data_IF_987652071211
#
_entry.id   IF_987652071211
#
_cell.length_a   1.000
_cell.length_b   1.000
_cell.length_c   1.000
_cell.angle_alpha   90.00
_cell.angle_beta   90.00
_cell.angle_gamma   90.00
#
_symmetry.space_group_name_H-M   'P 1'
#
loop_
_entity.id
_entity.type
_entity.pdbx_description
1 polymer ?
#
# COMPACT_ATOMS: atom_id res chain seq x y z
N UNK A 1 25.32 -0.14 9.66
CA UNK A 1 24.70 1.05 9.24
C UNK A 1 24.53 1.79 10.64
N UNK A 2 25.02 3.09 10.80
CA UNK A 2 24.65 3.76 12.29
C UNK A 2 22.85 3.44 12.27
N UNK A 3 22.43 3.37 13.59
CA UNK A 3 21.35 3.29 13.83
C UNK A 3 20.60 4.42 13.26
N UNK A 4 18.85 4.11 14.00
CA UNK A 4 18.01 5.16 12.78
C UNK A 4 17.62 6.19 13.92
N UNK A 5 17.47 7.14 13.77
CA UNK A 5 16.97 8.62 14.61
C UNK A 5 16.02 7.58 15.83
N UNK A 6 14.67 7.44 15.16
CA UNK A 6 13.57 6.86 16.34
C UNK A 6 14.55 5.70 17.22
N UNK A 7 15.13 4.64 16.40
CA UNK A 7 15.45 3.08 17.23
C UNK A 7 16.22 3.71 17.95
N UNK A 8 17.01 4.83 18.10
CA UNK A 8 18.08 5.31 19.26
C UNK A 8 16.98 5.50 20.54
N UNK A 9 15.37 6.17 20.47
CA UNK A 9 14.50 6.57 21.31
C UNK A 9 13.84 5.21 22.42
N UNK A 10 13.39 5.25 23.85
CA UNK A 10 12.95 4.41 24.20
C UNK A 10 11.71 3.79 23.40
N UNK A 11 11.58 2.62 23.63
CA UNK A 11 10.56 1.68 23.04
C UNK A 11 9.11 2.15 22.69
N UNK A 12 8.85 2.76 24.38
CA UNK A 12 7.62 3.55 24.25
C UNK A 12 7.34 4.33 23.09
N UNK A 13 8.27 5.35 23.09
CA UNK A 13 8.69 5.95 22.30
C UNK A 13 8.54 5.88 20.77
N UNK A 14 9.01 4.94 20.10
CA UNK A 14 8.92 4.07 19.18
C UNK A 14 7.84 3.35 18.76
N UNK A 15 7.09 2.91 19.67
CA UNK A 15 5.64 2.47 19.56
C UNK A 15 4.87 3.83 18.98
N UNK A 16 4.83 4.81 19.97
CA UNK A 16 3.81 5.92 19.70
C UNK A 16 4.49 6.60 18.45
N UNK A 17 5.45 6.74 17.85
CA UNK A 17 5.86 7.25 16.67
C UNK A 17 4.84 6.67 15.33
N UNK A 18 5.08 5.05 15.29
CA UNK A 18 4.74 3.96 14.61
C UNK A 18 3.14 3.90 14.91
N UNK A 19 2.68 3.86 16.43
CA UNK A 19 1.31 4.19 15.65
C UNK A 19 0.57 5.57 15.24
N UNK A 20 1.08 6.99 15.22
CA UNK A 20 1.19 7.90 15.15
C UNK A 20 1.14 7.61 13.38
N UNK A 21 2.26 7.44 12.78
CA UNK A 21 2.27 7.10 11.54
C UNK A 21 1.29 6.46 10.81
N UNK A 22 0.75 4.92 11.63
CA UNK A 22 -0.41 4.48 11.16
C UNK A 22 -2.17 5.38 11.09
N UNK A 23 -2.32 6.19 12.40
CA UNK A 23 -3.06 7.28 12.28
C UNK A 23 -3.26 8.28 10.92
N UNK A 24 -1.39 9.00 11.57
CA UNK A 24 -1.75 9.82 9.43
C UNK A 24 -2.03 9.14 8.44
N UNK A 25 -1.67 7.89 7.84
CA UNK A 25 -1.92 7.46 6.91
C UNK A 25 -3.56 7.13 7.02
N UNK A 26 -3.97 6.71 7.81
CA UNK A 26 -5.36 6.44 7.87
C UNK A 26 -6.38 8.30 8.00
N UNK A 27 -5.88 9.32 8.60
CA UNK A 27 -6.10 10.56 8.21
C UNK A 27 -6.34 10.92 6.57
N UNK A 28 -4.98 11.00 6.33
CA UNK A 28 -5.22 11.55 4.91
C UNK A 28 -5.25 10.61 4.10
N UNK A 29 -5.64 9.33 3.91
CA UNK A 29 -6.56 8.83 3.24
C UNK A 29 -8.10 8.95 3.21
N UNK A 30 -8.46 9.07 4.54
CA UNK A 30 -9.53 9.52 4.66
C UNK A 30 -10.47 10.92 4.02
N UNK A 31 -9.16 12.21 4.74
CA UNK A 31 -9.44 13.35 3.54
C UNK A 31 -9.15 13.23 2.38
N UNK A 32 -8.46 12.42 1.85
CA UNK A 32 -8.05 12.45 0.17
C UNK A 32 -9.38 12.07 -0.13
N UNK A 33 -10.10 10.87 0.76
CA UNK A 33 -11.55 10.47 -0.17
C UNK A 33 -12.75 11.53 0.19
N UNK A 34 -12.75 12.24 0.89
CA UNK A 34 -13.86 12.88 1.77
C UNK A 34 -13.81 14.05 1.20
N UNK A 35 -12.48 14.62 1.15
CA UNK A 35 -12.64 16.09 0.72
C UNK A 35 -11.36 16.54 -0.22
N UNK A 36 -10.44 15.97 -0.49
CA UNK A 36 -9.59 16.66 -1.62
C UNK A 36 -9.95 16.17 -2.84
N UNK A 37 -10.58 14.99 -3.12
CA UNK A 37 -10.91 14.10 -4.08
C UNK A 37 -11.96 15.11 -4.65
N UNK A 38 -13.29 15.02 -3.95
CA UNK A 38 -14.36 15.75 -4.34
C UNK A 38 -14.03 17.11 -4.75
N UNK A 39 -13.24 18.13 -4.13
CA UNK A 39 -12.88 19.12 -4.57
C UNK A 39 -12.43 19.34 -5.65
N UNK A 40 -11.13 18.26 -6.01
CA UNK A 40 -10.47 18.04 -7.31
C UNK A 40 -11.23 17.77 -8.29
N UNK A 41 -12.23 17.00 -8.12
CA UNK A 41 -13.30 16.87 -9.03
C UNK A 41 -14.34 18.00 -9.71
N UNK A 42 -14.72 18.66 -8.46
CA UNK A 42 -15.37 19.96 -8.78
C UNK A 42 -14.71 21.11 -9.57
N UNK A 43 -13.48 21.41 -9.25
CA UNK A 43 -12.22 22.18 -9.23
C UNK A 43 -11.30 21.97 -10.49
N UNK A 44 -11.29 20.89 -11.18
CA UNK A 44 -10.37 20.17 -12.54
C UNK A 44 -11.02 19.14 -12.79
N UNK A 45 -12.50 19.04 -13.29
CA UNK A 45 -13.06 17.89 -13.58
C UNK A 45 -12.14 16.97 -14.38
N UNK A 46 -11.28 17.54 -15.58
CA UNK A 46 -10.66 16.93 -16.34
C UNK A 46 -9.44 16.07 -15.97
N UNK A 47 -8.80 16.77 -15.00
CA UNK A 47 -7.72 16.10 -13.99
C UNK A 47 -8.41 14.82 -13.31
N UNK A 48 -8.98 15.18 -12.90
CA UNK A 48 -9.79 14.12 -12.08
C UNK A 48 -9.81 13.08 -13.00
N UNK A 49 -10.74 13.09 -13.93
CA UNK A 49 -11.35 12.19 -15.07
C UNK A 49 -9.73 11.23 -15.68
N UNK A 50 -8.97 11.73 -15.67
CA UNK A 50 -7.98 10.99 -16.17
C UNK A 50 -7.04 10.63 -15.44
N UNK A 51 -6.99 11.08 -14.03
CA UNK A 51 -6.28 10.23 -12.74
C UNK A 51 -7.56 8.96 -12.36
N UNK A 52 -8.48 9.41 -12.53
CA UNK A 52 -9.74 8.17 -12.36
C UNK A 52 -9.10 6.90 -13.57
N UNK A 53 -8.75 7.37 -14.99
CA UNK A 53 -8.59 6.62 -16.22
C UNK A 53 -7.57 6.13 -15.83
N UNK A 54 -6.87 6.45 -15.26
CA UNK A 54 -5.08 6.05 -15.39
C UNK A 54 -5.09 4.81 -14.14
N UNK A 55 -5.84 4.99 -12.91
CA UNK A 55 -5.44 4.01 -11.58
C UNK A 55 -5.31 2.69 -12.07
N UNK A 56 -6.47 2.21 -12.82
CA UNK A 56 -6.12 0.88 -12.72
C UNK A 56 -4.98 0.70 -13.36
N UNK A 57 -4.78 0.38 -14.76
CA UNK A 57 -3.32 0.57 -15.03
C UNK A 57 -2.16 0.86 -14.63
N UNK A 58 -1.87 1.45 -13.59
CA UNK A 58 -1.34 2.11 -13.31
C UNK A 58 -0.99 1.51 -11.63
N UNK A 59 -2.04 1.16 -11.38
CA UNK A 59 -1.72 0.33 -10.03
C UNK A 59 -1.43 -1.11 -10.34
N UNK A 60 -2.14 -1.61 -11.24
CA UNK A 60 -1.85 -2.85 -11.72
C UNK A 60 -0.47 -3.19 -12.44
N UNK A 61 -0.10 -2.62 -12.92
CA UNK A 61 1.76 -2.13 -13.75
C UNK A 61 2.63 -2.20 -12.23
N UNK A 62 2.39 -1.36 -11.55
CA UNK A 62 2.65 -1.28 -9.98
C UNK A 62 3.29 -2.18 -9.18
N UNK A 63 1.96 -2.72 -8.88
CA UNK A 63 1.89 -4.06 -8.18
C UNK A 63 2.26 -5.08 -8.59
N UNK A 64 2.34 -5.27 -10.21
CA UNK A 64 2.71 -6.50 -10.61
C UNK A 64 4.52 -6.48 -10.71
N UNK A 65 5.32 -5.14 -11.30
CA UNK A 65 6.46 -4.74 -11.07
C UNK A 65 7.30 -4.87 -9.56
N UNK A 66 6.45 -4.71 -8.59
CA UNK A 66 6.89 -4.77 -6.98
C UNK A 66 6.39 -6.30 -6.75
N UNK A 67 5.76 -7.13 -6.98
CA UNK A 67 5.28 -7.53 -6.81
C UNK A 67 6.12 -8.85 -7.03
N UNK A 68 6.91 -8.59 -8.81
CA UNK A 68 8.00 -9.62 -9.14
C UNK A 68 9.13 -9.02 -8.30
N UNK A 69 9.60 -8.25 -8.28
CA UNK A 69 10.93 -7.58 -7.45
C UNK A 69 11.09 -8.27 -5.95
N UNK A 70 9.65 -8.85 -5.16
CA UNK A 70 10.01 -10.08 -3.60
C UNK A 70 10.67 -11.13 -4.21
N UNK A 71 10.92 -11.53 -5.60
CA UNK A 71 11.40 -12.71 -6.04
C UNK A 71 12.75 -12.05 -6.67
N UNK A 72 12.98 -11.30 -7.38
CA UNK A 72 13.90 -10.69 -8.10
C UNK A 72 15.20 -9.89 -7.41
N UNK A 73 14.39 -9.86 -6.39
CA UNK A 73 15.65 -9.05 -5.06
C UNK A 73 14.91 -9.10 -4.05
N UNK A 74 15.29 -10.22 -3.56
CA UNK A 74 14.25 -10.81 -2.55
C UNK A 74 15.34 -10.35 -1.13
N UNK A 75 16.74 -10.89 -1.05
CA UNK A 75 17.29 -10.00 0.02
C UNK A 75 16.65 -8.70 0.30
N UNK A 76 17.34 -8.06 -0.60
CA UNK A 76 17.16 -6.81 -0.51
C UNK A 76 15.55 -6.07 0.48
N UNK A 77 14.43 -6.88 -0.30
CA UNK A 77 13.28 -6.35 0.45
C UNK A 77 12.72 -7.20 1.08
N UNK A 78 13.55 -8.35 1.90
CA UNK A 78 13.66 -8.76 3.14
C UNK A 78 14.33 -8.51 4.16
N UNK A 79 15.55 -7.33 3.79
CA UNK A 79 15.99 -6.59 4.94
C UNK A 79 15.38 -5.28 5.25
N UNK A 80 14.34 -5.18 4.52
CA UNK A 80 13.20 -4.33 5.06
C UNK A 80 12.12 -4.77 6.00
N UNK A 81 12.03 -6.01 6.39
CA UNK A 81 10.94 -6.28 7.27
C UNK A 81 11.76 -6.23 8.86
N UNK A 82 10.82 -5.91 9.12
CA UNK A 82 10.60 -5.57 11.04
C UNK A 82 11.03 -6.69 11.68
N UNK A 83 11.78 -6.54 12.48
CA UNK A 83 12.67 -7.40 13.22
C UNK A 83 11.84 -7.81 14.86
N UNK A 84 11.96 -9.22 15.06
CA UNK A 84 10.51 -9.46 16.07
C UNK A 84 10.95 -8.82 17.23
N UNK A 85 10.00 -7.67 18.29
CA UNK A 85 10.18 -6.63 19.12
C UNK A 85 10.90 -4.99 18.93
N UNK A 86 10.63 -4.76 17.47
CA UNK A 86 10.51 -3.79 16.87
C UNK A 86 9.06 -2.54 17.04
N UNK A 87 9.82 -1.68 17.82
CA UNK A 87 8.76 -0.41 18.25
C UNK A 87 8.06 -0.97 19.70
N UNK A 88 8.26 -2.24 20.07
CA UNK A 88 7.71 -2.78 21.35
C UNK A 88 6.32 -3.72 21.29
N UNK A 89 5.80 -3.84 20.00
CA UNK A 89 4.94 -4.10 19.86
C UNK A 89 4.99 -5.09 18.63
N UNK A 90 5.62 -5.31 17.68
CA UNK A 90 6.14 -5.94 16.27
C UNK A 90 6.35 -7.64 16.65
N UNK A 91 5.52 -8.43 16.77
CA UNK A 91 5.64 -9.82 16.97
C UNK A 91 5.30 -10.51 15.79
N UNK A 92 4.95 -10.18 14.79
CA UNK A 92 4.62 -11.00 13.84
C UNK A 92 5.04 -12.33 13.56
N UNK A 93 4.87 -13.36 13.52
CA UNK A 93 4.73 -15.01 13.56
C UNK A 93 5.86 -15.04 12.18
N UNK A 94 6.41 -15.67 11.61
CA UNK A 94 7.01 -15.73 10.10
C UNK A 94 8.54 -15.25 10.09
N UNK A 95 9.15 -15.70 8.92
CA UNK A 95 10.15 -15.29 8.69
C UNK A 95 10.36 -13.76 7.86
N UNK A 96 11.73 -13.00 7.93
CA UNK A 96 11.41 -12.54 6.85
C UNK A 96 11.23 -12.68 5.35
N UNK A 97 12.06 -13.72 5.01
CA UNK A 97 11.68 -14.44 3.75
C UNK A 97 10.10 -14.92 3.65
N UNK A 98 9.46 -15.57 4.18
CA UNK A 98 8.28 -15.78 4.22
C UNK A 98 7.23 -15.15 4.03
N UNK A 99 7.53 -13.90 4.77
CA UNK A 99 6.55 -12.50 4.60
C UNK A 99 6.81 -11.77 3.09
N UNK A 100 8.07 -11.74 2.76
CA UNK A 100 8.64 -11.31 1.68
C UNK A 100 7.67 -11.99 0.14
N UNK A 101 8.33 -13.50 0.08
CA UNK A 101 7.65 -14.19 -0.51
C UNK A 101 5.89 -14.27 -0.69
N UNK A 102 5.35 -14.03 0.28
CA UNK A 102 3.96 -14.78 0.55
C UNK A 102 3.22 -13.08 0.09
N UNK A 103 4.07 -11.85 -0.02
CA UNK A 103 3.43 -10.56 -0.38
C UNK A 103 3.51 -10.11 -1.77
N UNK A 104 4.82 -10.72 -2.56
CA UNK A 104 5.20 -10.91 -3.48
C UNK A 104 4.06 -11.17 -4.73
N UNK A 105 3.93 -12.89 -3.96
CA UNK A 105 2.24 -13.50 -4.87
C UNK A 105 1.19 -12.69 -4.55
N UNK A 106 0.56 -12.17 -3.63
CA UNK A 106 0.01 -11.60 -2.99
C UNK A 106 -0.48 -10.13 -3.73
N UNK A 107 0.68 -9.43 -4.30
CA UNK A 107 0.76 -8.06 -4.98
C UNK A 107 0.54 -8.72 -6.62
N UNK A 108 1.37 -9.46 -7.22
CA UNK A 108 1.19 -10.31 -8.24
C UNK A 108 -0.07 -10.55 -8.72
N UNK A 109 -0.92 -11.23 -7.63
CA UNK A 109 -2.43 -11.83 -8.24
C UNK A 109 -3.31 -11.00 -7.96
N UNK A 110 -3.22 -9.77 -6.86
CA UNK A 110 -3.82 -8.65 -7.01
C UNK A 110 -3.56 -7.54 -8.19
N UNK A 111 -2.88 -7.49 -8.96
CA UNK A 111 -2.64 -6.67 -9.82
C UNK A 111 -3.18 -7.10 -11.51
N UNK A 112 -3.11 -8.56 -10.92
CA UNK A 112 -3.43 -9.20 -12.12
C UNK A 112 -4.94 -9.08 -12.15
N UNK A 113 -5.56 -9.65 -11.21
CA UNK A 113 -6.97 -9.84 -10.89
C UNK A 113 -7.40 -8.17 -11.20
N UNK A 114 -6.99 -7.07 -11.09
CA UNK A 114 -7.46 -5.57 -11.07
C UNK A 114 -7.30 -5.47 -12.08
N UNK A 115 -5.90 -6.11 -13.16
CA UNK A 115 -6.13 -5.79 -14.92
C UNK A 115 -7.19 -6.59 -15.65
N UNK A 116 -7.47 -7.86 -14.97
CA UNK A 116 -8.95 -8.79 -15.49
C UNK A 116 -9.33 -7.68 -15.17
N UNK A 117 -10.07 -6.99 -14.03
CA UNK A 117 -11.31 -6.58 -14.07
C UNK A 117 -11.93 -5.51 -14.54
N UNK A 118 -10.15 -4.60 -15.56
CA UNK A 118 -11.00 -3.16 -15.86
C UNK A 118 -11.27 -3.11 -16.92
N UNK A 119 -10.39 -3.66 -18.10
CA UNK A 119 -10.66 -3.96 -19.45
C UNK A 119 -10.24 -5.15 -20.32
N UNK A 120 -10.92 -5.64 -21.16
CA UNK A 120 -10.10 -6.27 -22.70
C UNK A 120 -10.27 -7.65 -22.24
N UNK A 121 -11.51 -8.38 -20.85
CA UNK A 121 -11.33 -9.59 -20.76
C UNK A 121 -12.51 -10.28 -21.36
N UNK A 122 -12.27 -11.70 -21.97
CA UNK A 122 -13.34 -12.31 -22.29
C UNK A 122 -14.75 -12.07 -21.95
N UNK A 123 -15.93 -11.81 -22.46
CA UNK A 123 -17.29 -11.76 -21.63
C UNK A 123 -17.64 -12.20 -20.67
N UNK A 124 -17.46 -14.08 -20.99
CA UNK A 124 -17.44 -15.15 -20.33
C UNK A 124 -16.55 -14.85 -18.83
N UNK A 125 -15.35 -14.32 -19.08
CA UNK A 125 -14.63 -14.14 -17.46
C UNK A 125 -15.01 -13.35 -16.30
N UNK A 126 -15.42 -11.96 -16.91
CA UNK A 126 -16.55 -11.18 -16.50
C UNK A 126 -17.56 -11.84 -15.83
N UNK A 127 -18.29 -12.35 -16.96
CA UNK A 127 -19.78 -12.84 -16.33
C UNK A 127 -19.55 -13.87 -15.33
N UNK A 128 -18.35 -14.77 -15.10
CA UNK A 128 -17.79 -15.77 -14.50
C UNK A 128 -17.51 -14.94 -13.18
N UNK A 129 -16.86 -13.95 -13.01
CA UNK A 129 -16.43 -12.93 -11.61
C UNK A 129 -16.69 -11.39 -11.58
N UNK A 130 -17.88 -11.44 -11.88
CA UNK A 130 -18.49 -9.98 -11.45
C UNK A 130 -17.50 -9.16 -11.08
N UNK A 131 -17.13 -9.23 -9.90
CA UNK A 131 -16.32 -8.89 -8.65
C UNK A 131 -14.88 -8.78 -8.17
N UNK A 132 -14.36 -9.27 -9.71
CA UNK A 132 -13.06 -9.64 -9.42
C UNK A 132 -11.99 -8.88 -9.10
N UNK A 133 -12.31 -7.32 -10.20
CA UNK A 133 -11.74 -6.12 -9.72
C UNK A 133 -11.71 -5.41 -8.73
N UNK A 134 -13.22 -5.40 -7.90
CA UNK A 134 -13.07 -4.86 -6.46
C UNK A 134 -12.52 -6.20 -6.09
N UNK A 135 -12.97 -6.99 -5.58
CA UNK A 135 -12.36 -7.74 -4.63
C UNK A 135 -10.49 -7.98 -4.98
N UNK A 136 -10.12 -7.47 -5.81
CA UNK A 136 -8.73 -7.51 -6.31
C UNK A 136 -8.02 -6.08 -5.39
N UNK A 137 -8.89 -4.82 -5.75
CA UNK A 137 -8.99 -3.89 -5.52
C UNK A 137 -8.89 -3.79 -3.55
N UNK A 138 -10.01 -4.65 -3.28
CA UNK A 138 -9.85 -3.88 -1.72
C UNK A 138 -9.06 -5.42 -1.04
N UNK A 139 -8.39 -6.53 -2.04
CA UNK A 139 -6.80 -7.18 -1.43
C UNK A 139 -5.79 -6.23 -1.48
N UNK A 140 -5.46 -5.43 -2.67
CA UNK A 140 -4.36 -4.51 -2.55
C UNK A 140 -4.43 -3.26 -1.59
N UNK A 141 -5.65 -2.93 -1.26
CA UNK A 141 -5.84 -2.44 -0.13
C UNK A 141 -5.27 -2.52 1.59
N UNK A 142 -5.97 -4.17 1.73
CA UNK A 142 -5.51 -4.16 2.87
C UNK A 142 -4.00 -4.48 2.86
N UNK A 143 -3.63 -5.37 1.77
CA UNK A 143 -2.10 -5.24 1.45
C UNK A 143 -1.30 -4.38 1.88
N UNK A 144 -1.65 -3.30 1.09
CA UNK A 144 -0.68 -2.04 1.16
C UNK A 144 -0.84 -1.63 2.78
N UNK A 145 -1.91 -1.58 3.79
CA UNK A 145 -2.04 -1.66 5.12
C UNK A 145 -1.14 -3.08 5.61
N UNK A 146 -1.27 -3.50 5.33
CA UNK A 146 -0.62 -4.74 5.80
C UNK A 146 1.26 -4.62 5.73
N UNK A 147 1.77 -4.26 4.23
CA UNK A 147 2.93 -4.11 4.28
C UNK A 147 3.59 -2.44 4.56
N UNK A 148 2.76 -1.37 5.29
CA UNK A 148 2.98 -0.71 5.55
C UNK A 148 4.31 -0.65 7.19
N UNK A 149 3.87 -1.16 7.48
CA UNK A 149 5.19 -1.39 8.44
C UNK A 149 6.69 -1.68 8.04
N UNK A 150 6.83 -1.92 7.00
CA UNK A 150 8.10 -2.36 6.35
C UNK A 150 8.78 -0.58 5.88
N UNK A 151 7.31 0.11 5.29
CA UNK A 151 8.21 1.46 5.23
C UNK A 151 8.22 2.07 6.34
N UNK A 152 7.56 1.65 7.56
CA UNK A 152 7.62 2.58 8.45
C UNK A 152 9.11 2.19 9.29
N UNK A 153 9.58 1.01 8.96
CA UNK A 153 10.90 0.43 9.69
C UNK A 153 11.91 0.67 9.07
N UNK A 154 12.08 1.61 7.82
CA UNK A 154 12.77 1.93 6.86
C UNK A 154 13.00 3.28 7.61
N UNK A 155 12.18 4.29 7.94
CA UNK A 155 12.42 5.43 8.17
C UNK A 155 12.79 5.17 9.93
N UNK A 156 12.43 4.32 10.51
CA UNK A 156 12.44 4.72 12.16
C UNK A 156 13.64 3.99 11.92
N UNK A 157 14.87 3.01 11.66
CA UNK A 157 15.54 2.16 12.00
C UNK A 157 16.82 2.29 10.85
N UNK A 158 16.85 3.03 9.99
CA UNK A 158 17.38 3.14 8.56
C UNK A 158 17.82 1.80 7.82
N UNK A 159 16.68 1.11 7.73
CA UNK A 159 16.66 -0.18 7.55
C UNK A 159 16.86 -0.02 5.20
N UNK A 160 17.71 -0.83 4.64
CA UNK A 160 18.08 0.08 3.90
C UNK A 160 17.11 -0.77 2.71
N UNK A 161 17.24 0.45 1.73
CA UNK A 161 16.26 0.41 0.71
C UNK A 161 16.58 -0.54 -0.19
N UNK A 162 15.37 -0.60 -1.47
CA UNK A 162 15.96 -1.14 -2.84
C UNK A 162 17.31 -1.42 -3.52
N UNK A 163 18.44 -0.13 -2.63
CA UNK A 163 19.82 -0.28 -3.02
C UNK A 163 20.74 -0.53 -2.58
N UNK A 164 20.15 -1.18 -1.12
CA UNK A 164 21.24 -1.02 -0.05
C UNK A 164 21.43 -0.21 1.15
N UNK A 165 21.21 1.17 0.30
CA UNK A 165 21.72 2.73 1.36
C UNK A 165 20.41 2.89 2.72
N UNK A 166 20.43 3.34 3.56
CA UNK A 166 19.36 4.39 4.12
C UNK A 166 19.01 5.13 3.27
N UNK A 167 17.36 5.30 3.21
CA UNK A 167 16.74 6.13 2.16
C UNK A 167 16.51 7.52 2.99
N UNK A 168 16.63 8.42 1.92
CA UNK A 168 16.77 10.15 2.41
C UNK A 168 15.56 10.27 2.95
N UNK A 169 15.61 11.38 4.38
CA UNK A 169 14.53 11.66 4.79
C UNK A 169 13.02 12.10 3.65
N UNK A 170 13.57 12.63 3.42
CA UNK A 170 12.63 13.37 1.91
C UNK A 170 11.45 12.66 1.25
N UNK A 171 12.75 11.26 0.43
CA UNK A 171 12.04 10.24 -0.09
C UNK A 171 11.17 9.10 0.97
N UNK A 172 11.40 9.23 2.21
CA UNK A 172 10.30 8.31 3.49
C UNK A 172 9.13 9.42 3.18
N UNK A 173 8.96 10.80 3.02
CA UNK A 173 7.98 11.83 2.56
C UNK A 173 6.88 11.51 1.59
N UNK A 174 8.02 11.14 0.38
CA UNK A 174 7.16 10.77 -1.03
C UNK A 174 6.73 9.78 -0.74
N UNK A 175 7.29 8.28 -0.25
CA UNK A 175 6.72 7.22 0.11
C UNK A 175 5.25 6.83 0.63
N UNK A 176 5.31 8.21 1.24
CA UNK A 176 3.70 8.50 2.83
C UNK A 176 3.20 8.64 1.34
N UNK A 177 2.96 9.47 1.10
CA UNK A 177 1.87 9.98 0.15
C UNK A 177 1.43 9.57 -1.20
N UNK A 178 2.66 8.61 -1.80
CA UNK A 178 2.48 7.69 -2.50
C UNK A 178 1.38 6.32 -2.05
N UNK A 179 1.81 6.36 -0.58
CA UNK A 179 0.58 5.12 0.02
C UNK A 179 -0.54 5.79 0.63
N UNK A 180 -0.57 7.11 0.66
CA UNK A 180 -1.93 7.80 0.94
C UNK A 180 -2.73 7.37 -0.34
N UNK A 181 -2.15 7.81 -1.66
CA UNK A 181 -2.38 7.89 -2.55
C UNK A 181 -3.18 6.49 -3.17
N UNK A 182 -2.11 5.18 -3.03
CA UNK A 182 -2.54 3.89 -3.38
C UNK A 182 -3.50 3.67 -2.51
N UNK A 183 -3.93 3.57 -1.03
CA UNK A 183 -5.00 3.44 -0.51
C UNK A 183 -6.10 4.68 -1.04
N UNK A 184 -6.08 5.16 -1.32
CA UNK A 184 -7.44 6.77 -1.56
C UNK A 184 -7.93 5.78 -2.96
N UNK A 185 -7.00 5.21 -3.88
CA UNK A 185 -7.59 4.56 -4.80
C UNK A 185 -7.90 3.47 -4.97
N UNK A 186 -7.49 2.33 -4.41
CA UNK A 186 -7.50 1.05 -3.44
C UNK A 186 -9.26 1.29 -2.81
N UNK A 187 -9.31 1.87 -2.07
CA UNK A 187 -10.46 2.41 -1.73
C UNK A 187 -11.90 2.70 -2.34
N UNK A 188 -11.49 3.51 -3.19
CA UNK A 188 -12.84 4.10 -4.16
C UNK A 188 -13.02 3.08 -5.00
N UNK A 189 -12.23 1.60 -5.50
CA UNK A 189 -12.08 0.50 -6.15
C UNK A 189 -12.76 -0.58 -5.62
N UNK A 190 -12.49 -0.51 -4.47
CA UNK A 190 -13.19 -1.72 -3.20
C UNK A 190 -14.23 -1.56 -2.81
N UNK A 191 -14.43 -0.33 -2.29
CA UNK A 191 -15.27 0.11 -1.12
C UNK A 191 -16.19 -0.86 -0.89
N UNK A 192 -17.08 -1.21 -2.18
CA UNK A 192 -18.51 -2.19 -2.39
C UNK A 192 -18.66 -3.17 -1.64
N UNK A 193 -17.08 -3.79 -1.64
CA UNK A 193 -16.20 -5.08 -1.12
C UNK A 193 -16.42 -5.19 0.44
N UNK A 194 -15.72 -3.86 0.62
CA UNK A 194 -14.96 -3.58 2.45
C UNK A 194 -16.20 -3.44 3.23
N UNK A 195 -17.24 -2.74 2.24
CA UNK A 195 -18.03 -2.15 3.64
C UNK A 195 -19.37 -2.97 3.09
N UNK A 196 -19.50 -3.82 1.99
CA UNK A 196 -21.01 -4.19 1.32
C UNK A 196 -21.65 -3.16 0.83
N UNK A 197 -23.03 -3.63 0.24
CA UNK A 197 -23.59 -2.39 -0.30
C UNK A 197 -24.14 -1.24 0.75
N UNK A 198 -23.10 -0.50 0.78
CA UNK A 198 -23.33 0.41 1.32
C UNK A 198 -23.98 2.18 0.11
N UNK A 199 -25.92 1.94 0.88
CA UNK A 199 -25.28 3.44 -0.05
C UNK A 199 -25.04 4.14 -0.23
N UNK A 200 -24.85 4.91 -1.73
CA UNK A 200 -24.01 6.14 -1.86
C UNK A 200 -24.30 7.11 -1.00
N UNK A 201 -23.55 7.79 0.01
CA UNK A 201 -24.25 8.87 0.54
C UNK A 201 -24.79 10.41 -0.45
N UNK A 202 -25.28 10.64 -0.20
CA UNK A 202 -26.43 11.32 -1.17
C UNK A 202 -25.87 12.67 -1.77
#
# INVERSE_FOLDING_TARGET
>A
MPLGAVQQLPTALQGLIFISIFAALAVCTYLNVTVVGPALAAAVPAVHAALLAARVPLCSALFFVVGVAHFTAHETIASMYPKPGTWGLWYLPGSASFHTNWTGVAEVAGALGLALGAAGVPTFLHAAFPQLGAVSAAALFLLTIAASPANIYMFTHNAPGPEGAAVPWPLHLLRFFMQVALLTAFWDMGRGVLLGPVPLLP
#
